data_IF_535247088710
#
_entry.id   IF_535247088710
#
_cell.length_a   1.000
_cell.length_b   1.000
_cell.length_c   1.000
_cell.angle_alpha   90.00
_cell.angle_beta   90.00
_cell.angle_gamma   90.00
#
_symmetry.space_group_name_H-M   'P 1'
#
loop_
_entity.id
_entity.type
_entity.pdbx_description
1 polymer ?
#
# COMPACT_ATOMS: atom_id res chain seq x y z
N UNK A 1 -6.64 8.92 -6.98
CA UNK A 1 -5.71 8.02 -5.99
C UNK A 1 -4.21 9.48 -5.57
N UNK A 2 -4.07 10.29 -7.12
CA UNK A 2 -3.38 11.66 -6.92
C UNK A 2 -3.61 12.79 -5.77
N UNK A 3 -5.19 13.26 -5.33
CA UNK A 3 -5.54 13.32 -4.36
C UNK A 3 -5.37 13.61 -2.87
N UNK A 4 -5.33 12.05 -2.81
CA UNK A 4 -5.15 11.38 -1.45
C UNK A 4 -3.07 11.50 -1.07
N UNK A 5 -3.05 11.06 -2.59
CA UNK A 5 -0.90 10.78 -2.10
C UNK A 5 -0.43 12.48 -2.19
N UNK A 6 -1.49 13.54 -2.70
CA UNK A 6 -0.72 14.78 -2.59
C UNK A 6 -1.14 15.56 -1.44
N UNK A 7 -2.15 15.25 -0.97
CA UNK A 7 -2.69 15.55 0.51
C UNK A 7 -2.01 15.05 1.77
N UNK A 8 -2.05 13.49 1.44
CA UNK A 8 -0.91 13.09 2.48
C UNK A 8 0.51 13.38 2.30
N UNK A 9 1.05 13.77 1.02
CA UNK A 9 2.71 14.42 1.38
C UNK A 9 2.47 15.95 1.77
N UNK A 10 1.50 16.79 2.22
CA UNK A 10 1.03 17.83 2.80
C UNK A 10 1.15 17.23 4.38
N UNK A 11 0.93 16.53 4.81
CA UNK A 11 1.02 16.20 5.99
C UNK A 11 2.20 16.05 6.81
N UNK A 12 3.68 15.38 5.65
CA UNK A 12 4.26 14.99 6.07
C UNK A 12 5.42 16.39 6.48
N UNK A 13 5.11 17.39 5.25
CA UNK A 13 5.88 18.83 6.13
C UNK A 13 5.00 19.89 7.15
N UNK A 14 3.65 19.47 7.25
CA UNK A 14 3.06 19.90 7.70
C UNK A 14 2.66 19.22 9.39
N UNK A 15 3.35 19.41 10.37
CA UNK A 15 2.83 18.68 11.57
C UNK A 15 1.13 18.57 12.08
N UNK A 16 0.40 19.44 11.76
CA UNK A 16 -0.91 20.20 11.52
C UNK A 16 -1.62 20.77 11.28
N UNK A 17 -1.86 20.28 10.10
CA UNK A 17 -3.24 21.15 9.13
C UNK A 17 -4.40 21.13 10.04
N UNK A 18 -4.78 22.42 9.86
CA UNK A 18 -6.08 22.44 10.27
C UNK A 18 -7.06 22.07 9.06
N UNK A 19 -8.28 21.99 9.99
CA UNK A 19 -9.53 21.31 8.97
C UNK A 19 -10.10 21.98 8.51
N UNK A 20 -10.14 23.56 8.05
CA UNK A 20 -10.28 24.54 6.99
C UNK A 20 -9.47 24.45 5.91
N UNK A 21 -8.53 23.99 6.06
CA UNK A 21 -7.30 23.88 4.85
C UNK A 21 -7.71 22.57 4.06
N UNK A 22 -8.17 21.80 4.67
CA UNK A 22 -8.52 20.40 4.33
C UNK A 22 -9.54 20.38 3.37
N UNK A 23 -10.78 21.40 3.74
CA UNK A 23 -11.96 21.69 3.41
C UNK A 23 -11.91 22.60 2.10
N UNK A 24 -10.90 23.70 2.24
CA UNK A 24 -10.60 24.48 1.09
C UNK A 24 -10.04 23.51 0.14
N UNK A 25 -8.77 22.54 0.36
CA UNK A 25 -8.70 21.59 -0.93
C UNK A 25 -9.33 20.57 -1.60
N UNK A 26 -10.33 20.19 -0.79
CA UNK A 26 -11.45 19.23 -0.66
C UNK A 26 -12.22 19.74 -1.83
N UNK A 27 -12.52 21.16 -1.20
CA UNK A 27 -13.20 22.03 -2.51
C UNK A 27 -13.04 22.14 -3.79
N UNK A 28 -11.62 22.68 -3.97
CA UNK A 28 -10.67 23.09 -5.29
C UNK A 28 -10.55 21.68 -6.27
N UNK A 29 -10.41 20.61 -5.30
CA UNK A 29 -10.22 19.15 -5.74
C UNK A 29 -11.07 18.49 -6.47
N UNK A 30 -12.40 18.73 -5.81
CA UNK A 30 -13.73 17.95 -7.13
C UNK A 30 -14.46 18.56 -7.37
N UNK A 31 -14.53 18.79 -8.57
CA UNK A 31 -15.28 19.05 -9.94
C UNK A 31 -16.93 17.88 -10.71
N UNK A 32 -17.18 18.99 -10.81
CA UNK A 32 -18.77 18.13 -11.58
C UNK A 32 -19.33 17.32 -10.48
N UNK A 33 -20.14 16.08 -10.41
CA UNK A 33 -20.75 15.22 -9.90
C UNK A 33 -19.47 14.61 -8.72
N UNK A 34 -18.27 14.85 -8.41
CA UNK A 34 -17.77 14.55 -7.26
C UNK A 34 -17.78 15.59 -6.10
N UNK A 35 -18.32 17.14 -6.61
CA UNK A 35 -18.34 18.48 -5.57
C UNK A 35 -19.57 18.02 -5.24
N UNK A 36 -20.75 17.60 -6.14
CA UNK A 36 -22.33 17.56 -5.52
C UNK A 36 -21.91 16.03 -4.70
N UNK A 37 -21.16 14.98 -4.16
CA UNK A 37 -21.12 14.50 -3.31
C UNK A 37 -20.40 14.81 -1.91
N UNK A 38 -19.44 15.86 -2.63
CA UNK A 38 -18.38 16.18 -1.61
C UNK A 38 -19.53 17.10 -0.36
N UNK A 39 -19.80 18.09 -1.50
CA UNK A 39 -21.08 19.26 -0.50
C UNK A 39 -21.96 18.49 0.52
N UNK A 40 -22.76 17.03 -0.07
CA UNK A 40 -23.46 16.51 0.34
C UNK A 40 -22.94 15.66 1.69
N UNK A 41 -21.67 15.22 1.56
CA UNK A 41 -21.10 14.79 2.74
C UNK A 41 -20.99 15.60 3.92
N UNK A 42 -20.21 16.73 3.57
CA UNK A 42 -20.26 18.33 4.50
C UNK A 42 -21.28 18.24 4.43
N UNK A 43 -22.07 18.46 4.48
CA UNK A 43 -23.31 18.84 5.13
C UNK A 43 -24.30 17.78 6.46
N UNK A 44 -24.06 16.66 5.69
CA UNK A 44 -24.53 15.83 6.73
C UNK A 44 -22.92 15.15 7.92
N UNK A 45 -21.84 15.57 7.86
CA UNK A 45 -20.98 14.94 8.38
C UNK A 45 -20.26 16.19 9.10
N UNK A 46 -20.48 17.42 8.43
CA UNK A 46 -19.23 18.58 9.04
C UNK A 46 -18.51 18.73 8.59
N UNK A 47 -16.90 19.56 9.06
CA UNK A 47 -16.11 19.70 9.37
C UNK A 47 -15.20 18.64 9.79
N UNK A 48 -14.64 17.71 8.90
CA UNK A 48 -14.06 16.40 9.40
C UNK A 48 -12.51 16.40 9.72
N UNK A 49 -11.80 16.35 9.74
CA UNK A 49 -9.92 15.84 9.94
C UNK A 49 -9.91 14.88 8.33
N UNK A 50 -8.60 15.49 8.13
CA UNK A 50 -7.95 14.57 7.01
C UNK A 50 -8.64 12.68 7.05
N UNK A 51 -8.11 12.43 7.97
CA UNK A 51 -8.23 10.76 8.00
C UNK A 51 -9.82 10.33 7.83
N UNK A 52 -10.48 11.24 8.10
CA UNK A 52 -11.92 10.68 8.14
C UNK A 52 -12.47 10.81 6.37
N UNK A 53 -11.88 11.91 6.10
CA UNK A 53 -12.27 12.67 4.80
C UNK A 53 -11.91 11.48 3.85
N UNK A 54 -10.32 11.20 3.89
CA UNK A 54 -9.62 9.92 3.23
C UNK A 54 -10.41 8.80 3.05
N UNK A 55 -11.22 8.43 4.23
CA UNK A 55 -11.56 7.07 4.45
C UNK A 55 -13.48 7.33 3.60
N UNK A 56 -13.55 8.42 3.54
CA UNK A 56 -15.24 8.58 2.39
C UNK A 56 -14.68 8.61 1.14
N UNK A 57 -13.28 9.33 0.50
CA UNK A 57 -13.26 9.19 -0.45
C UNK A 57 -12.89 7.87 -0.90
N UNK A 58 -11.86 6.98 -0.25
CA UNK A 58 -11.79 5.92 -0.77
C UNK A 58 -12.84 4.97 -0.40
N UNK A 59 -13.70 5.07 0.51
CA UNK A 59 -15.12 4.09 -0.19
C UNK A 59 -15.99 4.90 -1.11
N UNK A 60 -16.02 5.95 -1.35
CA UNK A 60 -17.11 6.34 -2.02
C UNK A 60 -16.51 6.00 -4.01
N UNK A 61 -15.05 6.27 -3.99
CA UNK A 61 -14.36 5.67 -5.19
C UNK A 61 -13.31 4.31 -4.98
N UNK A 62 -13.31 4.01 -4.30
CA UNK A 62 -13.14 2.47 -4.39
C UNK A 62 -14.08 2.00 -5.43
N UNK A 63 -13.49 1.50 -5.97
CA UNK A 63 -13.94 0.48 -7.13
C UNK A 63 -13.95 -1.33 -6.46
N UNK A 64 -14.86 -1.64 -6.53
CA UNK A 64 -14.76 -2.58 -5.77
C UNK A 64 -14.33 -3.81 -6.73
N UNK A 65 -14.54 -3.80 -8.09
CA UNK A 65 -13.85 -4.71 -9.24
C UNK A 65 -12.50 -4.36 -9.68
N UNK A 66 -11.90 -3.31 -9.21
CA UNK A 66 -10.71 -2.68 -9.31
C UNK A 66 -9.74 -3.28 -8.19
N UNK A 67 -10.43 -3.66 -6.68
CA UNK A 67 -9.98 -3.53 -5.70
C UNK A 67 -9.65 -5.41 -5.70
N UNK A 68 -10.67 -6.10 -6.38
CA UNK A 68 -10.82 -7.33 -6.09
C UNK A 68 -9.70 -7.43 -7.23
N UNK A 69 -9.69 -6.96 -8.68
CA UNK A 69 -8.76 -7.60 -9.81
C UNK A 69 -7.41 -7.41 -8.68
N UNK A 70 -6.76 -6.32 -8.33
CA UNK A 70 -5.69 -6.09 -7.61
C UNK A 70 -5.30 -7.26 -6.37
N UNK A 71 -6.09 -7.43 -5.42
CA UNK A 71 -5.99 -8.60 -4.47
C UNK A 71 -5.62 -9.82 -5.27
N UNK A 72 -5.96 -10.14 -6.25
CA UNK A 72 -5.78 -11.71 -7.05
C UNK A 72 -4.51 -11.38 -7.39
N UNK A 73 -4.25 -10.62 -8.44
CA UNK A 73 -3.12 -9.99 -8.55
C UNK A 73 -1.88 -10.04 -7.98
N UNK A 74 -2.00 -10.07 -6.71
CA UNK A 74 -1.34 -9.79 -5.65
C UNK A 74 -1.04 -11.09 -4.71
N UNK A 75 -2.12 -12.24 -4.24
CA UNK A 75 -1.85 -13.09 -4.28
C UNK A 75 -1.66 -14.49 -5.11
N UNK A 76 -1.44 -13.99 -6.94
CA UNK A 76 -1.18 -14.93 -7.68
C UNK A 76 0.35 -14.93 -8.05
N UNK A 77 1.04 -13.23 -8.07
CA UNK A 77 2.50 -13.13 -7.96
C UNK A 77 3.29 -13.13 -7.00
N UNK A 78 3.57 -14.83 -6.16
CA UNK A 78 4.20 -14.86 -5.68
C UNK A 78 6.02 -14.72 -5.97
N UNK A 79 6.69 -14.46 -5.22
CA UNK A 79 8.01 -13.80 -5.44
C UNK A 79 9.24 -15.22 -5.77
N UNK A 80 9.26 -15.17 -6.95
CA UNK A 80 10.59 -16.47 -7.49
C UNK A 80 11.99 -15.87 -7.27
N UNK A 81 12.87 -16.60 -7.49
CA UNK A 81 14.47 -16.20 -6.81
C UNK A 81 15.10 -15.52 -8.18
N UNK A 82 14.16 -15.93 -9.14
CA UNK A 82 15.09 -15.04 -10.99
C UNK A 82 14.82 -13.67 -10.57
N UNK A 83 13.61 -13.08 -10.19
CA UNK A 83 13.06 -11.92 -10.41
C UNK A 83 13.94 -11.24 -9.55
N UNK A 84 13.81 -9.78 -10.41
CA UNK A 84 14.51 -8.34 -9.36
C UNK A 84 13.52 -7.94 -7.77
N UNK A 85 14.43 -8.50 -6.88
CA UNK A 85 13.87 -8.84 -5.60
C UNK A 85 13.23 -6.37 -5.78
N UNK A 86 13.76 -6.09 -5.90
CA UNK A 86 13.62 -4.21 -5.94
C UNK A 86 12.37 -4.34 -6.67
N UNK A 87 12.51 -4.73 -7.75
CA UNK A 87 11.15 -4.56 -9.02
C UNK A 87 9.73 -5.00 -8.82
N UNK A 88 9.74 -6.30 -7.57
CA UNK A 88 9.01 -7.18 -7.84
C UNK A 88 8.29 -6.56 -6.08
N UNK A 89 9.30 -5.99 -5.33
CA UNK A 89 8.82 -5.52 -3.72
C UNK A 89 7.96 -4.40 -3.96
N UNK A 90 8.88 -3.00 -5.04
CA UNK A 90 7.73 -2.01 -5.10
C UNK A 90 6.47 -1.96 -5.96
N UNK A 91 6.33 -3.47 -7.19
CA UNK A 91 4.95 -3.84 -7.61
C UNK A 91 4.27 -4.39 -6.59
N UNK A 92 4.29 -4.30 -6.04
CA UNK A 92 3.81 -6.11 -4.62
C UNK A 92 3.71 -4.17 -3.50
N UNK A 93 3.97 -3.68 -3.10
CA UNK A 93 3.79 -2.06 -2.46
C UNK A 93 2.99 -1.54 -2.96
N UNK A 94 2.54 -1.31 -4.32
CA UNK A 94 1.72 -0.49 -5.75
C UNK A 94 0.70 -1.57 -5.08
N UNK A 95 0.60 -2.22 -4.95
CA UNK A 95 -0.64 -3.37 -5.71
C UNK A 95 -1.59 -3.07 -4.09
N UNK A 96 -0.64 -3.40 -2.84
CA UNK A 96 -1.21 -3.40 -1.54
C UNK A 96 -1.74 -1.96 -1.05
N UNK A 97 -1.19 -0.40 -1.89
CA UNK A 97 -1.40 0.48 -1.39
C UNK A 97 -3.27 0.75 -2.43
N UNK A 98 -3.02 0.08 -3.47
CA UNK A 98 -3.88 0.13 -4.12
C UNK A 98 -5.30 -0.95 -3.37
N UNK A 99 -5.48 -1.76 -2.69
CA UNK A 99 -6.46 -2.61 -1.80
C UNK A 99 -6.45 -1.70 -0.71
N UNK A 100 -5.70 -1.36 -0.30
CA UNK A 100 -5.54 -0.86 1.43
C UNK A 100 -4.91 -0.15 1.17
N UNK A 101 -5.18 1.65 0.51
CA UNK A 101 -4.60 3.06 1.21
C UNK A 101 -4.02 3.44 2.75
N UNK A 102 -4.74 2.55 3.44
CA UNK A 102 -4.70 3.11 5.13
C UNK A 102 -3.94 2.16 5.84
N UNK A 103 -3.32 0.77 5.31
CA UNK A 103 -1.99 -0.73 5.34
C UNK A 103 -0.93 0.67 6.17
N UNK A 104 -0.81 0.06 7.58
CA UNK A 104 0.36 0.70 8.00
C UNK A 104 1.34 -0.41 7.95
N UNK A 105 2.98 0.05 7.92
CA UNK A 105 3.97 -0.68 7.31
C UNK A 105 4.13 -1.82 7.86
N UNK A 106 3.23 -2.08 9.42
CA UNK A 106 3.97 -3.90 9.75
C UNK A 106 2.95 -4.41 9.10
N UNK A 107 1.44 -4.24 8.66
CA UNK A 107 0.91 -5.05 7.69
C UNK A 107 1.06 -4.83 6.00
N UNK A 108 1.75 -3.94 5.62
CA UNK A 108 2.39 -4.00 4.63
C UNK A 108 3.44 -4.93 4.41
N UNK A 109 4.17 -5.01 5.07
CA UNK A 109 5.66 -6.40 5.18
C UNK A 109 5.27 -7.09 5.94
N UNK A 110 3.88 -7.69 6.68
CA UNK A 110 3.56 -8.84 6.91
C UNK A 110 2.85 -9.51 5.22
N UNK A 111 2.05 -8.33 4.90
CA UNK A 111 1.56 -9.40 3.80
C UNK A 111 2.56 -9.36 2.77
N UNK A 112 3.69 -8.70 2.27
CA UNK A 112 4.66 -9.03 1.56
C UNK A 112 5.38 -9.95 1.48
N UNK A 113 5.59 -10.14 2.55
CA UNK A 113 6.42 -11.62 3.44
C UNK A 113 5.76 -12.85 3.17
N UNK A 114 4.66 -12.71 2.76
CA UNK A 114 3.20 -13.89 3.04
C UNK A 114 3.45 -14.24 1.31
N UNK A 115 4.07 -13.52 0.42
CA UNK A 115 3.93 -13.86 -1.00
C UNK A 115 5.30 -14.62 -1.16
N UNK A 116 6.43 -14.90 -0.17
CA UNK A 116 7.35 -15.36 -0.25
C UNK A 116 7.29 -17.07 0.01
N UNK A 117 8.22 -17.96 -0.75
CA UNK A 117 8.06 -19.30 -0.58
C UNK A 117 8.76 -19.59 1.15
N UNK A 118 8.13 -20.61 1.79
CA UNK A 118 8.05 -20.43 2.96
C UNK A 118 9.87 -20.45 3.44
N UNK A 119 10.85 -21.33 3.19
CA UNK A 119 12.33 -21.37 3.48
C UNK A 119 12.82 -19.81 3.35
N UNK A 120 12.07 -19.07 2.29
CA UNK A 120 12.77 -17.62 1.83
C UNK A 120 12.26 -16.80 2.88
N UNK A 121 10.82 -16.60 3.26
CA UNK A 121 10.00 -16.23 4.14
C UNK A 121 10.61 -16.40 5.57
N UNK A 122 11.15 -17.51 5.82
CA UNK A 122 11.54 -17.36 7.03
C UNK A 122 13.06 -16.37 7.65
N UNK A 123 14.24 -16.98 6.16
CA UNK A 123 15.21 -16.22 5.82
C UNK A 123 15.12 -15.21 6.04
N UNK A 124 13.98 -14.26 5.57
CA UNK A 124 13.89 -13.07 5.49
C UNK A 124 13.38 -12.60 6.58
N UNK A 125 12.36 -12.72 7.85
CA UNK A 125 12.07 -12.86 8.71
C UNK A 125 12.91 -12.55 10.26
N UNK A 126 13.82 -13.91 9.86
CA UNK A 126 14.89 -13.98 10.94
C UNK A 126 15.95 -12.63 10.68
N UNK A 127 15.70 -11.85 9.21
CA UNK A 127 16.37 -10.71 9.05
C UNK A 127 16.23 -9.13 9.15
N UNK A 128 14.98 -9.54 9.48
CA UNK A 128 14.14 -8.02 9.19
C UNK A 128 13.33 -7.65 10.02
N UNK A 129 13.05 -6.74 10.70
CA UNK A 129 12.17 -6.45 11.73
C UNK A 129 10.77 -5.90 11.01
N UNK A 130 9.62 -5.96 11.69
CA UNK A 130 8.66 -5.85 11.64
C UNK A 130 7.94 -4.10 10.82
N UNK A 131 8.88 -3.24 11.08
CA UNK A 131 8.94 -2.31 10.79
C UNK A 131 10.12 -1.33 9.28
N UNK A 132 10.62 -2.48 9.04
CA UNK A 132 12.02 -2.31 8.36
C UNK A 132 11.16 -1.74 7.13
N UNK A 133 12.40 -0.85 6.07
CA UNK A 133 12.13 0.03 5.43
C UNK A 133 11.66 -1.11 3.91
N UNK A 134 11.31 -0.91 2.80
CA UNK A 134 10.79 -1.52 1.76
C UNK A 134 12.73 -2.10 0.87
N UNK A 135 13.33 -1.01 0.80
CA UNK A 135 14.83 -1.39 0.64
C UNK A 135 15.48 -2.22 1.34
N UNK A 136 14.79 -2.47 2.38
CA UNK A 136 15.98 -3.13 3.39
C UNK A 136 15.48 -4.96 3.41
N UNK A 137 14.02 -5.04 2.93
CA UNK A 137 13.61 -6.14 2.40
C UNK A 137 14.11 -6.60 1.13
N UNK A 138 13.84 -6.03 0.39
CA UNK A 138 14.64 -5.90 -1.35
C UNK A 138 16.01 -6.50 -0.98
N UNK A 139 16.78 -5.38 -0.23
CA UNK A 139 18.40 -6.13 -0.07
C UNK A 139 18.54 -7.28 0.65
N UNK A 140 17.92 -7.21 1.94
CA UNK A 140 17.84 -9.14 1.99
C UNK A 140 17.52 -9.99 1.28
N UNK A 141 16.19 -9.48 0.22
CA UNK A 141 15.98 -10.54 -0.92
C UNK A 141 17.01 -10.73 -1.61
N UNK A 142 17.96 -9.55 -2.31
CA UNK A 142 18.59 -9.58 -3.23
C UNK A 142 20.35 -10.62 -2.31
N UNK A 143 20.40 -10.50 -1.25
CA UNK A 143 21.54 -11.14 -0.47
C UNK A 143 21.11 -12.62 -0.51
N UNK A 144 20.62 -12.82 -0.08
CA UNK A 144 19.83 -14.04 0.26
C UNK A 144 20.19 -14.88 -1.51
N UNK A 145 19.37 -14.27 -2.73
CA UNK A 145 19.62 -14.30 -3.81
C UNK A 145 21.10 -14.79 -4.28
N UNK A 146 22.09 -13.99 -3.83
CA UNK A 146 23.19 -14.17 -4.09
C UNK A 146 24.48 -14.88 -3.36
N UNK A 147 23.42 -15.47 -2.38
CA UNK A 147 24.95 -16.05 -0.93
C UNK A 147 24.32 -17.41 -0.66
N UNK A 148 22.70 -17.84 -1.30
CA UNK A 148 21.88 -18.68 -0.94
C UNK A 148 21.79 -19.61 -2.13
N UNK A 149 21.71 -21.10 -1.98
CA UNK A 149 20.37 -21.79 -3.15
C UNK A 149 19.07 -22.00 -2.26
N UNK A 150 18.29 -20.93 -1.80
CA UNK A 150 17.12 -20.87 -0.79
C UNK A 150 16.24 -20.82 -1.95
N UNK A 151 15.26 -21.33 -2.34
CA UNK A 151 14.25 -21.36 -3.53
C UNK A 151 14.47 -21.28 -4.56
N UNK A 152 15.72 -22.00 -4.97
CA UNK A 152 16.09 -22.14 -6.71
C UNK A 152 15.34 -23.37 -6.80
N UNK A 153 14.88 -24.65 -6.26
CA UNK A 153 14.17 -25.69 -6.10
C UNK A 153 12.97 -25.55 -6.35
N UNK A 154 11.68 -25.98 -7.27
CA UNK A 154 10.66 -25.81 -6.69
C UNK A 154 10.32 -27.21 -5.67
N UNK A 155 9.65 -26.92 -4.31
CA UNK A 155 9.25 -27.98 -3.71
C UNK A 155 8.80 -29.18 -4.89
N UNK A 156 9.61 -30.55 -3.99
CA UNK A 156 9.63 -31.77 -4.87
C UNK A 156 7.50 -32.21 -5.05
N UNK A 157 7.53 -32.42 -5.85
CA UNK A 157 5.97 -32.60 -5.84
C UNK A 157 5.68 -34.63 -5.35
N UNK A 158 5.72 -34.45 -4.55
CA UNK A 158 5.37 -35.81 -3.78
C UNK A 158 4.05 -36.24 -4.68
#
# INVERSE_FOLDING_TARGET
>A
MELIDYTDGLFIDVPRIPDYWITAILNTAFKGHANIWYTEMKEIHGRRNWPRWKSQIIQKYSNGTLILKKTMSFENDKYLVDKNPYEWCLRQCKRLKAIDPQMNIQMRNHNLLTQLPGELQHAVKCRCNQNCTLDYIANTLQDIRKRTNIGKFPPYKS
#
